data_IF_720206714443
#
_entry.id   IF_720206714443
#
_cell.length_a   1.000
_cell.length_b   1.000
_cell.length_c   1.000
_cell.angle_alpha   90.00
_cell.angle_beta   90.00
_cell.angle_gamma   90.00
#
_symmetry.space_group_name_H-M   'P 1'
#
loop_
_entity.id
_entity.type
_entity.pdbx_description
1 polymer ?
#
# COMPACT_ATOMS: atom_id res chain seq x y z
N UNK A 1 -10.47 -26.93 -9.09
CA UNK A 1 -10.38 -26.48 -8.17
C UNK A 1 -9.84 -26.77 -6.75
N UNK A 2 -8.80 -26.05 -6.98
CA UNK A 2 -7.54 -26.62 -5.86
C UNK A 2 -7.95 -25.83 -4.55
N UNK A 3 -8.19 -26.49 -3.09
CA UNK A 3 -8.12 -26.22 -2.43
C UNK A 3 -6.93 -24.48 -1.80
N UNK A 4 -7.15 -23.98 -1.77
CA UNK A 4 -6.53 -22.83 -1.08
C UNK A 4 -6.20 -23.50 -0.02
N UNK A 5 -5.09 -24.53 0.50
CA UNK A 5 -3.83 -24.81 1.72
C UNK A 5 -3.62 -23.28 2.24
N UNK A 6 -4.26 -22.96 3.55
CA UNK A 6 -3.39 -21.95 3.96
C UNK A 6 -1.99 -21.95 4.21
N UNK A 7 -1.41 -21.21 3.83
CA UNK A 7 -0.25 -20.76 3.46
C UNK A 7 1.11 -20.93 5.24
N UNK A 8 -0.66 -20.82 6.16
CA UNK A 8 0.37 -20.60 7.53
C UNK A 8 -0.91 -20.72 8.22
N UNK A 9 -0.96 -21.62 9.47
CA UNK A 9 -2.18 -22.13 10.77
C UNK A 9 -1.63 -21.76 11.83
N UNK A 10 -2.50 -21.73 13.29
CA UNK A 10 -2.04 -21.54 14.26
C UNK A 10 -3.33 -21.60 14.77
N UNK A 11 -2.88 -22.79 16.29
CA UNK A 11 -3.67 -23.68 16.85
C UNK A 11 -3.36 -22.97 18.80
N UNK A 12 -4.85 -23.31 19.07
CA UNK A 12 -4.66 -22.40 20.62
C UNK A 12 -5.26 -23.45 21.27
N UNK A 13 -4.68 -23.93 22.07
CA UNK A 13 -5.55 -25.00 23.15
C UNK A 13 -5.42 -24.32 24.31
N UNK A 14 -7.10 -24.29 25.66
CA UNK A 14 -7.18 -24.18 26.62
C UNK A 14 -6.66 -24.67 27.57
N UNK A 15 -5.64 -24.52 28.33
CA UNK A 15 -5.10 -25.27 29.41
C UNK A 15 -6.36 -25.98 30.22
N UNK A 16 -7.20 -27.25 30.71
CA UNK A 16 -7.83 -27.57 31.69
C UNK A 16 -7.37 -26.83 32.83
N UNK A 17 -6.35 -26.81 33.57
CA UNK A 17 -5.91 -27.04 34.51
C UNK A 17 -5.70 -25.70 35.13
N UNK A 18 -5.37 -24.42 34.33
CA UNK A 18 -5.48 -23.16 33.95
C UNK A 18 -6.30 -22.50 33.05
N UNK A 19 -7.43 -21.43 33.63
CA UNK A 19 -8.44 -20.93 32.55
C UNK A 19 -8.16 -19.93 31.86
N UNK A 20 -6.71 -19.36 32.45
CA UNK A 20 -6.48 -17.90 31.59
C UNK A 20 -5.38 -18.27 31.07
N UNK A 21 -4.70 -19.60 30.81
CA UNK A 21 -3.41 -19.83 29.92
C UNK A 21 -3.81 -20.57 28.84
N UNK A 22 -3.53 -20.32 27.66
CA UNK A 22 -3.58 -21.25 26.52
C UNK A 22 -2.14 -21.33 25.96
N UNK A 23 -2.01 -22.75 25.64
CA UNK A 23 -0.80 -22.97 24.06
C UNK A 23 -1.19 -23.46 23.14
N UNK A 24 -0.34 -22.26 21.99
CA UNK A 24 -0.20 -21.40 21.17
C UNK A 24 1.03 -22.54 20.51
N UNK A 25 0.76 -22.90 18.86
CA UNK A 25 1.20 -23.90 18.22
C UNK A 25 1.15 -22.93 16.86
N UNK A 26 1.95 -22.97 16.10
CA UNK A 26 2.37 -22.25 15.02
C UNK A 26 2.89 -23.51 13.96
N UNK A 27 2.02 -22.95 12.69
CA UNK A 27 2.78 -23.87 10.80
C UNK A 27 3.01 -22.73 9.91
N UNK A 28 3.82 -22.88 9.71
CA UNK A 28 4.47 -21.65 8.68
C UNK A 28 4.77 -22.71 7.35
N UNK A 29 4.81 -22.35 6.15
CA UNK A 29 5.00 -23.30 5.06
C UNK A 29 6.68 -22.74 4.70
N UNK A 30 7.44 -23.78 4.40
CA UNK A 30 9.14 -23.10 4.45
C UNK A 30 8.99 -21.79 2.97
N UNK A 31 8.43 -22.09 2.22
CA UNK A 31 8.40 -20.64 1.25
C UNK A 31 8.07 -19.73 1.83
N UNK A 32 7.28 -19.73 2.97
CA UNK A 32 6.72 -18.67 3.60
C UNK A 32 7.54 -17.56 4.59
N UNK A 33 8.88 -18.67 5.38
CA UNK A 33 9.44 -18.09 6.10
C UNK A 33 9.99 -16.63 5.72
N UNK A 34 10.11 -15.73 6.98
CA UNK A 34 11.47 -14.93 7.09
C UNK A 34 10.03 -13.56 6.60
N UNK A 35 8.95 -13.69 6.38
CA UNK A 35 7.87 -12.93 5.75
C UNK A 35 7.35 -12.15 7.09
N UNK A 36 7.32 -12.44 8.15
CA UNK A 36 7.14 -11.57 9.44
C UNK A 36 5.38 -12.58 9.61
N UNK A 37 4.88 -13.34 9.12
CA UNK A 37 3.58 -14.28 9.21
C UNK A 37 3.62 -14.82 10.19
N UNK A 38 4.71 -15.36 11.33
CA UNK A 38 4.51 -15.87 13.05
C UNK A 38 4.53 -14.80 13.52
N UNK A 39 4.70 -13.59 13.70
CA UNK A 39 4.77 -12.13 14.39
C UNK A 39 3.51 -11.83 14.35
N UNK A 40 2.37 -11.74 12.98
CA UNK A 40 1.48 -11.16 12.79
C UNK A 40 0.31 -12.17 13.67
N UNK A 41 0.49 -13.78 13.05
CA UNK A 41 -0.39 -14.34 13.41
C UNK A 41 -0.07 -14.27 15.39
N UNK A 42 0.72 -14.51 15.97
CA UNK A 42 0.81 -14.35 17.63
C UNK A 42 0.03 -12.82 17.86
N UNK A 43 0.51 -12.08 16.93
CA UNK A 43 -0.61 -10.90 17.77
C UNK A 43 -1.60 -11.06 17.38
N UNK A 44 -2.18 -11.20 16.48
CA UNK A 44 -3.85 -11.90 16.11
C UNK A 44 -4.36 -12.43 17.24
N UNK A 45 -3.20 -13.59 17.53
CA UNK A 45 -4.15 -14.23 18.52
C UNK A 45 -3.90 -13.92 20.30
N UNK A 46 -2.79 -13.15 20.62
CA UNK A 46 -2.98 -12.65 21.24
C UNK A 46 -4.18 -11.64 21.80
N UNK A 47 -4.59 -11.10 20.69
CA UNK A 47 -5.82 -10.13 20.72
C UNK A 47 -7.16 -11.01 20.83
N UNK A 48 -6.98 -12.06 20.09
CA UNK A 48 -8.31 -12.81 20.29
C UNK A 48 -8.25 -13.71 21.57
N UNK A 49 -7.20 -14.19 22.18
CA UNK A 49 -7.08 -14.44 23.23
C UNK A 49 -7.43 -13.68 24.72
N UNK A 50 -7.09 -12.56 24.84
CA UNK A 50 -7.81 -11.41 25.81
C UNK A 50 -9.19 -11.09 25.58
N UNK A 51 -9.87 -11.01 24.60
CA UNK A 51 -11.12 -11.19 24.09
C UNK A 51 -11.87 -12.43 24.67
N UNK A 52 -11.07 -13.43 24.80
CA UNK A 52 -11.69 -14.90 25.20
C UNK A 52 -11.30 -15.09 27.08
N UNK A 53 -10.63 -14.05 27.69
CA UNK A 53 -10.41 -14.29 29.09
C UNK A 53 -8.25 -15.17 29.44
N UNK A 54 -7.76 -14.92 28.16
CA UNK A 54 -6.56 -15.32 28.14
C UNK A 54 -5.51 -14.73 28.57
N UNK A 55 -4.53 -14.38 29.86
CA UNK A 55 -3.81 -13.71 29.90
C UNK A 55 -2.39 -14.22 29.92
N UNK A 56 -2.20 -15.43 29.69
CA UNK A 56 -0.85 -15.84 29.07
C UNK A 56 -0.52 -16.96 27.70
N UNK A 57 0.34 -16.80 27.23
CA UNK A 57 0.54 -17.72 26.25
C UNK A 57 1.69 -18.28 26.87
N UNK A 58 1.38 -20.19 26.45
CA UNK A 58 2.70 -21.07 26.54
C UNK A 58 3.05 -22.03 25.11
N UNK A 59 4.39 -21.89 24.75
CA UNK A 59 4.56 -22.90 23.69
C UNK A 59 6.08 -23.67 23.86
N UNK A 60 5.59 -25.03 23.48
CA UNK A 60 6.80 -25.76 22.91
C UNK A 60 7.81 -25.28 21.88
N UNK A 61 8.74 -25.18 21.84
CA UNK A 61 9.72 -24.96 20.89
C UNK A 61 11.30 -26.14 20.90
N UNK A 62 11.42 -26.61 19.48
CA UNK A 62 12.72 -27.15 19.60
C UNK A 62 13.87 -26.52 19.65
N UNK A 63 15.06 -26.54 20.54
CA UNK A 63 16.06 -25.79 20.33
C UNK A 63 16.50 -25.04 18.96
N UNK A 64 16.51 -26.03 18.17
CA UNK A 64 17.15 -25.88 16.77
C UNK A 64 16.27 -24.74 16.15
N UNK A 65 14.64 -24.92 16.04
CA UNK A 65 13.68 -23.67 16.12
C UNK A 65 14.29 -22.02 16.12
N UNK A 66 15.19 -21.64 15.96
CA UNK A 66 15.71 -20.29 16.48
C UNK A 66 15.14 -19.18 15.78
N UNK A 67 14.64 -19.88 14.50
CA UNK A 67 13.47 -18.37 14.16
C UNK A 67 12.32 -18.09 14.86
N UNK A 68 11.54 -19.50 15.51
CA UNK A 68 10.37 -19.56 16.08
C UNK A 68 10.59 -18.72 17.21
N UNK A 69 11.91 -18.71 18.59
CA UNK A 69 12.35 -18.48 19.46
C UNK A 69 12.20 -16.65 19.47
N UNK A 70 12.66 -16.21 18.07
CA UNK A 70 13.15 -15.10 17.94
C UNK A 70 11.34 -14.75 17.63
N UNK A 71 10.45 -15.38 16.98
CA UNK A 71 9.53 -14.48 16.61
C UNK A 71 8.77 -14.09 18.12
N UNK A 72 9.07 -14.64 19.22
CA UNK A 72 7.99 -14.79 20.89
C UNK A 72 8.80 -13.34 21.46
N UNK A 73 10.60 -13.02 21.24
CA UNK A 73 11.38 -12.30 21.34
C UNK A 73 10.89 -10.98 20.85
N UNK A 74 10.92 -10.57 19.42
CA UNK A 74 10.88 -9.96 18.85
C UNK A 74 9.73 -9.24 19.08
N UNK A 75 8.24 -10.04 19.20
CA UNK A 75 6.84 -9.58 19.38
C UNK A 75 6.94 -8.48 20.50
N UNK A 76 8.09 -8.47 21.43
CA UNK A 76 7.72 -7.42 22.52
C UNK A 76 7.23 -7.36 23.67
N UNK A 77 6.89 -8.64 24.03
CA UNK A 77 6.37 -9.19 25.65
C UNK A 77 7.75 -9.78 25.91
N UNK A 78 7.31 -9.84 27.85
CA UNK A 78 8.61 -10.47 27.71
C UNK A 78 8.32 -12.34 28.19
N UNK A 79 9.28 -12.33 27.66
CA UNK A 79 9.48 -14.11 27.64
C UNK A 79 10.47 -14.35 28.48
N UNK A 80 9.76 -15.35 28.97
CA UNK A 80 9.93 -16.41 30.18
C UNK A 80 10.49 -17.83 29.22
N UNK A 81 11.39 -18.48 29.34
CA UNK A 81 11.99 -20.17 28.78
C UNK A 81 12.40 -20.77 29.63
N UNK A 82 12.40 -22.32 29.81
CA UNK A 82 12.82 -23.26 30.70
C UNK A 82 12.87 -24.11 29.66
N UNK A 83 14.33 -24.84 29.80
CA UNK A 83 14.53 -25.56 28.84
C UNK A 83 14.07 -27.03 29.25
N UNK A 84 12.77 -28.07 28.81
CA UNK A 84 12.59 -29.11 30.40
C UNK A 84 12.50 -30.25 28.69
N UNK A 85 13.04 -31.50 29.13
CA UNK A 85 12.67 -32.94 28.52
C UNK A 85 12.98 -32.79 27.18
N UNK A 86 14.29 -31.78 26.73
CA UNK A 86 14.75 -31.42 24.84
C UNK A 86 13.80 -30.80 24.38
N UNK A 87 13.05 -29.74 25.09
CA UNK A 87 12.51 -28.96 24.69
C UNK A 87 12.33 -26.97 24.92
N UNK A 88 12.10 -26.39 24.51
CA UNK A 88 12.51 -24.72 25.28
C UNK A 88 11.10 -24.70 25.20
N UNK A 89 10.02 -24.54 26.79
CA UNK A 89 9.27 -24.18 27.00
C UNK A 89 9.09 -22.69 27.24
N UNK A 90 8.48 -21.98 26.40
CA UNK A 90 8.12 -20.51 26.46
C UNK A 90 7.06 -19.80 26.83
N UNK A 91 7.05 -19.31 27.62
CA UNK A 91 5.62 -18.11 28.26
C UNK A 91 5.84 -17.74 28.51
N UNK A 92 4.80 -16.33 28.36
CA UNK A 92 4.77 -14.97 28.90
C UNK A 92 3.26 -14.40 28.64
N UNK A 93 3.25 -13.00 29.46
CA UNK A 93 2.03 -12.51 29.49
C UNK A 93 1.70 -11.71 28.08
N UNK A 94 0.24 -12.15 27.84
CA UNK A 94 -0.72 -11.37 26.42
C UNK A 94 -1.11 -9.91 26.46
N UNK A 95 -0.81 -9.53 27.94
CA UNK A 95 -0.91 -8.63 27.99
C UNK A 95 -0.18 -7.43 27.73
N UNK A 96 -0.56 -5.90 26.77
CA UNK A 96 0.20 -5.28 25.86
C UNK A 96 0.49 -4.46 26.73
N UNK A 97 2.18 -4.88 26.37
CA UNK A 97 3.15 -4.06 27.08
C UNK A 97 3.62 -2.65 26.31
N UNK A 98 4.14 -1.84 26.80
CA UNK A 98 4.41 -0.40 25.70
C UNK A 98 5.31 -1.08 25.00
N UNK A 99 6.02 -1.79 25.07
CA UNK A 99 7.10 -2.19 23.64
C UNK A 99 6.70 -3.09 22.89
N UNK A 100 5.57 -3.39 23.43
CA UNK A 100 4.50 -4.88 22.27
C UNK A 100 3.61 -3.91 20.98
N UNK A 101 2.93 -2.91 22.07
CA UNK A 101 2.36 -2.44 21.08
C UNK A 101 3.88 -0.86 19.97
N UNK A 102 4.30 -0.49 20.80
CA UNK A 102 5.79 0.05 20.12
C UNK A 102 5.90 -0.67 18.74
N UNK A 103 6.11 -1.64 18.96
CA UNK A 103 6.58 -2.83 18.18
C UNK A 103 5.47 -3.38 16.90
N UNK A 104 4.42 -3.53 17.58
CA UNK A 104 2.85 -3.65 16.38
C UNK A 104 2.75 -2.57 15.72
N UNK A 105 2.42 -0.61 16.26
CA UNK A 105 2.78 0.14 15.76
C UNK A 105 3.62 0.41 14.55
N UNK A 106 5.03 -0.05 14.95
CA UNK A 106 6.11 0.26 13.80
C UNK A 106 6.37 -1.02 12.72
N UNK A 107 5.48 -2.03 12.91
CA UNK A 107 5.69 -3.01 11.88
C UNK A 107 4.29 -2.61 10.84
N UNK A 108 3.25 -2.24 11.41
CA UNK A 108 1.86 -1.51 10.61
C UNK A 108 2.28 -0.07 10.01
N UNK A 109 2.83 0.63 10.55
CA UNK A 109 3.62 1.94 10.39
C UNK A 109 4.18 1.11 8.79
N UNK A 110 5.46 0.46 8.70
CA UNK A 110 6.23 0.33 7.93
C UNK A 110 5.87 -0.66 6.39
N UNK A 111 4.68 -1.68 6.91
CA UNK A 111 3.58 -2.08 6.40
C UNK A 111 2.81 -1.13 5.59
N UNK A 112 2.36 -0.35 5.87
CA UNK A 112 1.47 1.01 5.10
C UNK A 112 2.19 1.45 4.38
N UNK A 113 3.29 2.26 4.59
CA UNK A 113 4.21 3.01 3.91
C UNK A 113 4.65 2.21 3.17
N UNK A 114 5.40 0.98 2.82
CA UNK A 114 5.58 0.58 1.63
C UNK A 114 4.28 -0.19 0.76
N UNK A 115 3.05 -0.48 1.18
CA UNK A 115 2.19 -0.18 0.28
C UNK A 115 1.73 0.92 -0.48
N UNK A 116 1.73 2.22 0.14
CA UNK A 116 2.43 3.29 -0.39
C UNK A 116 3.06 3.64 -1.50
N UNK A 117 4.36 3.04 -0.95
CA UNK A 117 5.66 3.58 -1.77
C UNK A 117 5.84 3.00 -3.00
N UNK A 118 4.77 1.76 -3.53
CA UNK A 118 4.03 1.64 -5.34
C UNK A 118 3.43 2.08 -5.61
N UNK A 119 2.85 3.07 -5.18
CA UNK A 119 1.85 3.98 -5.78
C UNK A 119 2.74 5.16 -6.28
N UNK A 120 3.18 5.73 -4.82
CA UNK A 120 3.83 7.46 -4.95
C UNK A 120 5.71 7.29 -6.34
N UNK A 121 5.96 5.97 -6.08
CA UNK A 121 6.93 5.19 -6.80
C UNK A 121 7.29 4.13 -7.44
N UNK A 122 6.01 4.26 -8.58
CA UNK A 122 5.98 2.93 -9.20
C UNK A 122 7.29 2.99 -10.09
N UNK A 123 7.27 1.61 -10.76
CA UNK A 123 8.24 1.20 -11.85
C UNK A 123 8.00 1.03 -12.94
N UNK A 124 6.74 0.97 -13.09
CA UNK A 124 6.07 1.08 -14.56
C UNK A 124 4.51 1.41 -14.36
N UNK A 125 3.71 2.11 -15.39
CA UNK A 125 2.49 3.32 -15.20
C UNK A 125 1.45 2.79 -16.74
N UNK A 126 0.19 2.54 -16.50
CA UNK A 126 -0.44 2.31 -17.56
C UNK A 126 -1.51 3.56 -17.18
N UNK A 127 -1.65 3.82 -18.17
CA UNK A 127 -2.89 5.09 -18.45
C UNK A 127 -4.14 4.57 -19.17
N UNK A 128 -4.86 4.34 -18.31
CA UNK A 128 -6.57 3.72 -18.87
C UNK A 128 -7.63 4.72 -19.06
N UNK A 129 -8.03 4.53 -20.73
CA UNK A 129 -8.58 5.72 -21.11
C UNK A 129 -7.42 6.66 -21.85
N UNK A 130 -6.39 6.82 -22.04
CA UNK A 130 -5.36 7.58 -22.39
C UNK A 130 -6.39 7.94 -23.86
N UNK A 131 -6.12 9.07 -24.62
CA UNK A 131 -7.11 9.76 -25.58
C UNK A 131 -5.89 10.84 -26.60
N UNK A 132 -6.29 10.65 -27.74
CA UNK A 132 -5.35 11.35 -28.74
C UNK A 132 -6.20 12.87 -28.21
N UNK A 133 -7.49 12.77 -28.05
CA UNK A 133 -8.37 14.34 -27.82
C UNK A 133 -7.38 14.94 -26.76
N UNK A 134 -7.07 16.04 -27.04
CA UNK A 134 -6.10 16.68 -25.95
C UNK A 134 -6.99 17.49 -25.06
N UNK A 135 -8.56 17.32 -25.13
CA UNK A 135 -9.71 18.15 -23.85
C UNK A 135 -9.50 16.66 -22.95
N UNK A 136 -9.60 15.71 -23.49
CA UNK A 136 -10.26 14.23 -22.55
C UNK A 136 -8.37 14.19 -21.53
N UNK A 137 -9.27 14.21 -20.12
CA UNK A 137 -8.58 14.04 -18.99
C UNK A 137 -7.13 12.75 -19.25
N UNK A 138 -7.60 11.63 -19.68
CA UNK A 138 -6.70 10.67 -20.04
C UNK A 138 -5.43 10.74 -21.05
N UNK A 139 -5.42 12.13 -22.09
CA UNK A 139 -4.83 12.77 -22.15
C UNK A 139 -3.41 13.51 -21.89
N UNK A 140 -4.58 14.57 -21.13
CA UNK A 140 -3.52 15.32 -20.11
C UNK A 140 -2.99 14.46 -19.50
N UNK A 141 -2.99 13.52 -18.67
CA UNK A 141 -2.20 12.52 -17.65
C UNK A 141 -1.10 11.93 -18.39
N UNK A 142 -1.44 11.39 -19.56
CA UNK A 142 -0.26 10.66 -20.49
C UNK A 142 0.64 11.52 -20.78
N UNK A 143 0.31 12.32 -21.31
CA UNK A 143 1.53 13.98 -21.79
C UNK A 143 2.68 14.50 -20.50
N UNK A 144 1.48 14.48 -19.43
CA UNK A 144 1.95 14.74 -17.96
C UNK A 144 3.51 13.78 -17.56
N UNK A 145 3.03 12.76 -17.47
CA UNK A 145 3.80 11.51 -17.22
C UNK A 145 4.67 11.51 -18.27
N UNK A 146 4.89 11.49 -19.47
CA UNK A 146 6.10 11.71 -20.22
C UNK A 146 6.88 12.77 -20.74
N UNK A 147 6.06 14.20 -20.53
CA UNK A 147 7.10 15.36 -20.23
C UNK A 147 7.65 15.70 -18.96
N UNK A 148 6.96 14.81 -17.90
CA UNK A 148 7.34 14.51 -16.46
C UNK A 148 8.88 14.18 -16.35
N UNK A 149 8.89 13.73 -17.44
CA UNK A 149 10.49 12.86 -17.65
C UNK A 149 10.21 11.38 -16.86
N UNK A 150 9.23 11.10 -16.31
CA UNK A 150 9.18 9.71 -15.84
C UNK A 150 10.06 8.65 -16.22
N UNK A 151 10.90 8.12 -14.86
CA UNK A 151 12.59 7.05 -15.46
C UNK A 151 11.90 5.66 -15.52
N UNK A 152 10.28 5.07 -15.95
CA UNK A 152 9.85 3.95 -16.03
C UNK A 152 9.24 3.29 -17.37
N UNK A 153 8.56 2.62 -17.58
CA UNK A 153 7.84 2.59 -18.75
C UNK A 153 6.49 3.18 -18.61
N UNK A 154 5.63 3.35 -19.97
CA UNK A 154 4.59 4.74 -19.90
C UNK A 154 3.51 3.42 -20.91
N UNK A 155 2.19 3.18 -20.78
CA UNK A 155 1.81 2.38 -21.32
C UNK A 155 0.25 3.81 -21.77
N UNK A 156 0.01 3.59 -22.53
CA UNK A 156 -1.34 4.14 -22.91
C UNK A 156 -2.51 2.95 -23.53
N UNK A 157 -3.31 3.12 -23.15
CA UNK A 157 -4.51 1.86 -23.28
C UNK A 157 -5.88 2.75 -23.14
N UNK A 158 -5.91 2.09 -25.03
CA UNK A 158 -7.41 2.57 -25.55
C UNK A 158 -7.65 1.81 -26.67
N UNK A 159 -9.14 1.08 -26.83
CA UNK A 159 -9.02 0.31 -27.90
C UNK A 159 -9.22 0.75 -28.87
N UNK A 160 -9.62 2.00 -29.29
CA UNK A 160 -9.88 2.46 -30.52
C UNK A 160 -8.60 3.42 -31.14
N UNK A 161 -6.81 3.35 -30.61
CA UNK A 161 -6.00 3.75 -30.60
C UNK A 161 -4.85 3.48 -31.23
N UNK A 162 -4.19 3.61 -31.76
CA UNK A 162 -2.88 2.66 -32.63
C UNK A 162 -1.64 3.33 -31.85
N UNK A 163 -1.72 4.60 -31.17
CA UNK A 163 -0.51 5.43 -30.95
C UNK A 163 -1.54 6.72 -29.91
N UNK A 164 -0.83 7.17 -29.11
CA UNK A 164 -0.79 7.86 -27.98
C UNK A 164 0.10 8.37 -27.63
N UNK A 165 0.29 10.31 -28.03
CA UNK A 165 1.43 10.80 -27.17
C UNK A 165 2.99 10.02 -28.06
N UNK A 166 2.84 10.37 -29.49
CA UNK A 166 4.19 9.61 -29.86
C UNK A 166 4.38 8.03 -29.58
N UNK A 167 3.68 7.18 -28.41
CA UNK A 167 3.56 5.85 -28.61
C UNK A 167 2.66 4.80 -29.00
N UNK A 168 3.23 3.77 -28.82
CA UNK A 168 2.57 2.66 -29.12
C UNK A 168 1.16 2.74 -28.21
N UNK A 169 0.29 2.38 -28.56
CA UNK A 169 -1.19 2.30 -27.89
C UNK A 169 -1.62 0.59 -27.88
N UNK A 170 -2.00 0.46 -26.30
CA UNK A 170 -2.48 -0.89 -26.37
C UNK A 170 -4.08 -1.13 -26.03
N UNK A 171 -5.00 -1.73 -27.08
CA UNK A 171 -6.14 -2.29 -27.00
C UNK A 171 -6.95 -2.38 -25.52
N UNK A 172 -5.91 -3.20 -24.77
CA UNK A 172 -6.11 -3.51 -23.23
C UNK A 172 -4.94 -3.99 -22.45
N UNK A 173 -5.34 -3.71 -21.04
CA UNK A 173 -4.39 -3.85 -20.23
C UNK A 173 -3.57 -5.39 -20.63
N UNK A 174 -4.50 -6.59 -20.90
CA UNK A 174 -3.84 -7.85 -21.30
C UNK A 174 -2.81 -7.79 -21.85
N UNK A 175 -2.57 -6.73 -23.17
CA UNK A 175 -2.15 -6.72 -24.82
C UNK A 175 -0.47 -6.05 -23.50
N UNK A 176 -0.54 -5.31 -22.59
CA UNK A 176 0.77 -5.12 -22.10
C UNK A 176 1.95 -5.82 -22.33
N UNK A 177 3.04 -5.55 -21.99
CA UNK A 177 4.13 -6.60 -22.14
C UNK A 177 4.88 -6.91 -20.58
N UNK A 178 4.07 -6.32 -19.72
CA UNK A 178 4.67 -6.60 -18.32
C UNK A 178 3.13 -5.98 -17.45
N UNK A 179 3.34 -6.67 -16.12
CA UNK A 179 2.15 -6.16 -15.12
C UNK A 179 2.89 -5.08 -14.64
N UNK A 180 1.91 -3.66 -14.89
CA UNK A 180 2.35 -2.35 -14.46
C UNK A 180 2.00 -2.09 -12.58
N UNK A 181 3.30 -1.83 -11.59
CA UNK A 181 2.98 -0.86 -10.76
C UNK A 181 1.63 -0.42 -10.35
N UNK A 182 1.18 0.81 -11.00
CA UNK A 182 0.44 1.74 -10.97
C UNK A 182 -0.46 1.82 -12.56
N UNK A 183 -1.63 1.39 -12.49
CA UNK A 183 -2.88 1.86 -13.29
C UNK A 183 -3.68 3.36 -12.65
N UNK A 184 -3.30 4.38 -13.95
CA UNK A 184 -4.31 5.48 -13.83
C UNK A 184 -5.58 5.45 -14.40
N UNK A 185 -6.79 5.80 -13.89
CA UNK A 185 -7.97 5.05 -14.85
C UNK A 185 -8.47 6.28 -14.87
N UNK A 186 -8.91 6.21 -16.24
CA UNK A 186 -9.80 7.72 -16.95
C UNK A 186 -10.88 7.57 -17.21
N UNK A 187 -11.65 6.20 -17.79
CA UNK A 187 -12.64 5.91 -18.35
C UNK A 187 -13.98 6.21 -17.62
N UNK A 188 -15.20 6.47 -18.38
CA UNK A 188 -16.50 6.67 -17.62
C UNK A 188 -17.01 5.63 -16.65
N UNK A 189 -17.50 5.92 -15.59
CA UNK A 189 -18.06 5.57 -14.25
C UNK A 189 -18.79 3.86 -14.95
N UNK A 190 -19.54 3.88 -15.42
CA UNK A 190 -19.49 2.25 -16.17
C UNK A 190 -18.75 1.36 -16.09
N UNK A 191 -17.77 1.71 -16.72
CA UNK A 191 -16.16 0.90 -17.21
C UNK A 191 -15.54 0.90 -15.66
N UNK A 192 -15.52 1.62 -15.10
CA UNK A 192 -14.19 1.64 -13.91
C UNK A 192 -14.31 0.45 -13.12
N UNK A 193 -15.25 0.06 -12.99
CA UNK A 193 -15.44 -1.43 -12.39
C UNK A 193 -14.77 -2.64 -13.07
N UNK A 194 -14.72 -2.65 -14.31
CA UNK A 194 -14.16 -3.83 -15.10
C UNK A 194 -12.98 -3.95 -15.30
N UNK A 195 -12.50 -2.03 -15.23
CA UNK A 195 -11.12 -2.14 -15.36
C UNK A 195 -10.51 -2.43 -13.64
N UNK A 196 -10.88 -2.02 -12.72
CA UNK A 196 -10.06 -2.32 -11.50
C UNK A 196 -9.98 -3.91 -11.42
N UNK A 197 -11.23 -4.17 -12.07
CA UNK A 197 -11.36 -6.05 -12.36
C UNK A 197 -9.69 -6.45 -12.88
N UNK A 198 -10.25 -6.09 -14.11
CA UNK A 198 -9.05 -6.68 -14.96
C UNK A 198 -7.50 -6.33 -13.91
N UNK A 199 -7.30 -5.00 -13.70
CA UNK A 199 -6.30 -4.40 -12.87
C UNK A 199 -5.95 -5.80 -11.90
N UNK A 200 -7.22 -6.12 -11.04
CA UNK A 200 -7.07 -6.85 -10.19
C UNK A 200 -6.54 -8.23 -10.25
N UNK A 201 -7.03 -8.69 -11.06
CA UNK A 201 -6.60 -10.41 -11.93
C UNK A 201 -5.11 -10.06 -12.65
N UNK A 202 -5.29 -9.39 -13.51
CA UNK A 202 -3.24 -9.14 -13.77
C UNK A 202 -1.96 -9.01 -12.49
N UNK A 203 -2.57 -8.73 -11.63
CA UNK A 203 -2.20 -7.98 -10.27
C UNK A 203 -1.13 -6.87 -10.14
N UNK A 204 -1.68 -5.81 -10.73
CA UNK A 204 -1.36 -4.33 -10.45
C UNK A 204 -1.69 -4.15 -9.10
N UNK A 205 -0.68 -3.37 -8.54
CA UNK A 205 -0.93 -3.23 -7.22
C UNK A 205 -1.29 -2.06 -6.82
N UNK A 206 -1.57 -0.96 -7.90
CA UNK A 206 -2.60 0.09 -7.04
C UNK A 206 -3.29 0.37 -8.08
N UNK A 207 -4.39 1.18 -8.03
CA UNK A 207 -5.29 2.29 -9.11
C UNK A 207 -5.19 3.82 -8.90
N UNK A 208 -5.21 4.32 -9.75
CA UNK A 208 -5.77 6.13 -9.27
C UNK A 208 -6.35 6.61 -10.07
N UNK A 209 -7.83 6.15 -9.22
CA UNK A 209 -9.02 6.69 -10.24
C UNK A 209 -9.08 8.15 -10.02
N UNK A 210 -9.29 8.73 -11.42
CA UNK A 210 -9.54 10.35 -11.68
C UNK A 210 -10.56 10.67 -12.05
N UNK A 211 -11.59 9.27 -12.47
CA UNK A 211 -13.25 9.72 -12.86
C UNK A 211 -13.90 9.57 -11.16
N UNK A 212 -14.28 11.21 -11.59
CA UNK A 212 -15.38 11.33 -10.45
C UNK A 212 -17.24 11.10 -10.39
N UNK A 213 -18.10 11.42 -9.89
CA UNK A 213 -19.13 10.76 -9.68
C UNK A 213 -19.77 9.55 -8.99
N UNK A 214 -18.60 9.52 -7.91
CA UNK A 214 -19.06 8.61 -6.48
C UNK A 214 -19.96 8.96 -5.70
N UNK A 215 -19.39 9.35 -4.22
CA UNK A 215 -19.34 10.14 -3.39
C UNK A 215 -20.16 10.79 -3.58
N UNK A 216 -20.38 11.92 -4.31
CA UNK A 216 -21.05 13.20 -4.37
C UNK A 216 -22.37 12.48 -5.22
N UNK A 217 -22.37 11.64 -6.20
CA UNK A 217 -23.78 11.23 -6.17
C UNK A 217 -24.89 10.79 -5.34
N UNK A 218 -24.82 11.05 -4.18
CA UNK A 218 -25.22 10.94 -2.97
C UNK A 218 -25.04 9.19 -2.48
N UNK A 219 -26.22 8.70 -1.94
CA UNK A 219 -26.40 7.38 -1.23
C UNK A 219 -26.15 6.49 -2.50
N UNK A 220 -26.73 6.35 -3.70
CA UNK A 220 -26.29 5.28 -4.95
C UNK A 220 -24.63 5.09 -5.14
N UNK A 221 -24.25 6.33 -5.34
CA UNK A 221 -22.79 6.90 -5.58
C UNK A 221 -21.51 6.22 -4.44
N UNK A 222 -22.35 6.38 -2.68
CA UNK A 222 -21.76 5.88 -1.91
C UNK A 222 -21.81 4.18 -2.54
N UNK A 223 -22.79 3.65 -2.53
CA UNK A 223 -22.45 2.81 -2.36
C UNK A 223 -21.85 1.71 -3.55
N UNK A 224 -21.79 2.49 -4.90
CA UNK A 224 -20.55 2.22 -6.08
C UNK A 224 -19.37 1.97 -5.12
N UNK A 225 -18.98 3.42 -4.85
CA UNK A 225 -17.76 3.76 -4.17
C UNK A 225 -17.16 2.73 -3.41
N UNK A 226 -18.14 1.56 -2.73
CA UNK A 226 -17.90 0.81 -0.94
C UNK A 226 -17.54 -0.23 -2.36
N UNK A 227 -18.32 -0.65 -3.16
CA UNK A 227 -18.33 -1.95 -4.01
C UNK A 227 -16.71 -1.96 -4.82
N UNK A 228 -16.66 -0.50 -5.46
CA UNK A 228 -15.22 -0.64 -5.67
C UNK A 228 -14.31 -0.79 -5.07
N UNK A 229 -14.01 -0.44 -3.96
CA UNK A 229 -12.84 -0.49 -2.52
C UNK A 229 -12.73 -1.91 -2.38
N UNK A 230 -14.17 -2.41 -1.88
CA UNK A 230 -13.94 -3.92 -1.92
C UNK A 230 -13.52 -4.95 -2.95
N UNK A 231 -13.71 -4.49 -3.88
CA UNK A 231 -13.41 -5.74 -5.22
C UNK A 231 -11.49 -5.33 -4.90
N UNK A 232 -10.98 -4.22 -5.09
CA UNK A 232 -10.04 -4.09 -5.28
C UNK A 232 -9.08 -4.53 -4.31
N UNK A 233 -9.39 -4.37 -2.84
CA UNK A 233 -8.98 -5.13 -1.37
C UNK A 233 -9.00 -6.29 -1.66
N UNK A 234 -10.39 -7.04 -2.06
CA UNK A 234 -10.08 -8.26 -2.57
C UNK A 234 -8.65 -8.94 -3.40
N UNK A 235 -8.55 -7.95 -3.90
CA UNK A 235 -7.45 -8.48 -5.07
C UNK A 235 -6.00 -8.04 -4.20
N UNK A 236 -6.00 -7.28 -2.93
CA UNK A 236 -4.83 -6.94 -2.28
C UNK A 236 -4.79 -5.56 -3.32
N UNK A 237 -4.96 -4.88 -3.67
CA UNK A 237 -4.74 -3.31 -4.45
C UNK A 237 -5.18 -2.68 -3.71
N UNK A 238 -4.29 -1.29 -3.58
CA UNK A 238 -4.65 -0.16 -3.35
C UNK A 238 -5.37 0.98 -4.44
N UNK A 239 -6.32 1.80 -3.79
CA UNK A 239 -6.91 2.52 -4.87
C UNK A 239 -6.55 4.23 -3.95
N UNK A 240 -6.26 4.69 -5.08
CA UNK A 240 -6.43 6.44 -4.99
C UNK A 240 -7.73 7.16 -5.53
N UNK A 241 -8.19 7.58 -4.70
CA UNK A 241 -9.60 8.32 -5.55
C UNK A 241 -10.84 7.98 -4.82
N UNK A 242 -11.79 7.86 -5.70
CA UNK A 242 -11.73 8.04 -6.94
C UNK A 242 -12.02 9.64 -6.90
N UNK A 243 -12.02 10.44 -8.29
CA UNK A 243 -11.97 11.88 -8.10
C UNK A 243 -10.61 12.37 -7.52
N UNK A 244 -9.86 11.74 -7.74
CA UNK A 244 -8.14 12.37 -7.37
C UNK A 244 -7.81 13.10 -8.93
N UNK A 245 -7.26 13.91 -8.48
CA UNK A 245 -6.25 15.39 -9.49
C UNK A 245 -4.94 14.29 -9.52
N UNK A 246 -4.98 12.96 -9.29
CA UNK A 246 -3.66 12.12 -9.65
C UNK A 246 -2.17 12.57 -8.41
N UNK A 247 -1.31 12.36 -9.14
CA UNK A 247 0.03 12.16 -7.79
C UNK A 247 1.04 12.58 -8.33
N UNK A 248 2.35 13.28 -7.83
CA UNK A 248 3.64 13.75 -8.34
C UNK A 248 4.56 13.47 -7.60
N UNK A 249 6.05 12.68 -7.88
CA UNK A 249 6.74 12.74 -7.35
C UNK A 249 7.93 12.77 -8.19
N UNK A 250 8.76 14.23 -7.28
CA UNK A 250 9.95 14.91 -7.75
C UNK A 250 11.13 14.10 -7.95
N UNK A 251 11.57 13.46 -7.13
CA UNK A 251 12.57 12.17 -7.02
C UNK A 251 13.21 12.56 -8.19
N UNK A 252 14.38 12.52 -8.71
CA UNK A 252 15.34 12.22 -10.05
C UNK A 252 15.00 10.64 -10.35
N UNK A 253 15.11 9.67 -9.31
CA UNK A 253 14.82 8.38 -9.70
C UNK A 253 13.25 7.71 -9.70
N UNK A 254 12.86 8.61 -10.02
CA UNK A 254 11.02 8.31 -10.14
C UNK A 254 10.42 9.21 -11.56
N UNK A 255 10.65 10.90 -11.11
CA UNK A 255 10.52 12.07 -12.25
C UNK A 255 8.86 11.35 -12.60
N UNK A 256 7.72 11.38 -11.39
CA UNK A 256 6.39 11.26 -11.80
C UNK A 256 5.71 12.42 -11.69
N UNK A 257 4.93 12.33 -13.02
CA UNK A 257 3.60 13.98 -12.80
C UNK A 257 2.43 12.97 -13.28
N UNK A 258 1.84 11.87 -12.49
CA UNK A 258 0.30 10.96 -13.07
C UNK A 258 -0.54 12.31 -12.28
N UNK A 259 -0.47 13.69 -13.22
CA UNK A 259 -1.56 14.75 -12.41
C UNK A 259 -2.08 15.31 -13.02
N UNK A 260 -3.16 16.13 -12.87
CA UNK A 260 -4.07 16.94 -13.70
C UNK A 260 -3.70 18.63 -13.58
N UNK A 261 -2.64 18.68 -13.14
CA UNK A 261 -1.84 19.71 -12.59
C UNK A 261 -1.39 20.58 -13.83
N UNK A 262 -1.74 21.51 -14.00
CA UNK A 262 -1.07 22.69 -15.13
C UNK A 262 0.11 22.75 -15.12
N UNK A 263 1.40 22.93 -14.07
CA UNK A 263 2.49 23.72 -14.00
C UNK A 263 2.89 21.93 -13.07
N UNK A 264 4.05 21.71 -13.97
CA UNK A 264 5.29 20.90 -13.45
C UNK A 264 5.72 21.67 -11.95
N UNK A 265 5.78 20.93 -10.89
CA UNK A 265 6.60 21.47 -9.72
C UNK A 265 7.92 21.64 -9.56
N UNK A 266 8.78 22.27 -9.26
CA UNK A 266 9.41 22.36 -9.10
C UNK A 266 10.20 21.29 -7.71
N UNK A 267 11.44 20.81 -8.35
CA UNK A 267 11.77 19.54 -6.94
C UNK A 267 12.22 20.16 -5.66
N UNK A 268 11.61 20.16 -5.08
CA UNK A 268 12.18 20.39 -3.39
C UNK A 268 11.64 19.33 -2.38
N UNK A 269 11.87 19.81 -1.28
CA UNK A 269 11.26 18.94 0.11
C UNK A 269 9.57 19.09 0.40
N UNK A 270 8.85 20.26 -0.53
CA UNK A 270 7.45 20.17 0.53
C UNK A 270 7.09 18.97 -0.10
N UNK A 271 6.51 18.02 0.96
CA UNK A 271 4.98 16.78 0.91
C UNK A 271 3.44 17.92 0.70
N UNK A 272 2.72 17.66 -0.39
CA UNK A 272 1.40 18.13 -0.59
C UNK A 272 0.31 17.37 -0.13
N UNK A 273 -0.69 17.16 0.37
CA UNK A 273 -1.73 16.23 0.44
C UNK A 273 -2.62 17.30 0.39
N UNK A 274 -3.69 17.07 -0.58
CA UNK A 274 -5.01 17.10 -1.18
C UNK A 274 -5.95 16.06 -0.67
N UNK A 275 -7.63 16.80 -0.21
CA UNK A 275 -8.32 15.91 -0.87
C UNK A 275 -9.24 16.57 -1.89
N UNK A 276 -9.16 17.92 -1.91
CA UNK A 276 -9.77 18.70 -3.16
C UNK A 276 -9.05 18.69 -4.08
N UNK A 277 -9.61 18.01 -5.50
CA UNK A 277 -8.62 18.65 -6.99
C UNK A 277 -8.16 19.78 -6.90
N UNK A 278 -9.21 20.91 -6.67
CA UNK A 278 -9.02 22.58 -6.43
C UNK A 278 -7.67 22.84 -5.75
N UNK A 279 -7.89 22.65 -4.53
CA UNK A 279 -6.75 23.09 -3.72
C UNK A 279 -5.27 22.24 -3.85
N UNK A 280 -5.78 21.33 -4.54
CA UNK A 280 -4.43 20.57 -4.70
C UNK A 280 -3.60 21.77 -5.92
N UNK A 281 -4.46 22.04 -6.87
CA UNK A 281 -4.15 22.92 -8.21
C UNK A 281 -3.49 24.17 -7.63
N UNK A 282 -4.34 24.88 -6.69
CA UNK A 282 -3.74 26.09 -5.76
C UNK A 282 -2.62 26.25 -5.16
N UNK A 283 -2.76 24.85 -4.40
CA UNK A 283 -1.21 24.62 -3.53
C UNK A 283 0.01 24.30 -4.21
N UNK A 284 0.01 23.79 -5.54
CA UNK A 284 0.49 23.58 -6.27
C UNK A 284 1.26 24.57 -7.34
N UNK A 285 0.35 25.21 -7.56
CA UNK A 285 0.52 26.94 -8.38
C UNK A 285 1.20 27.51 -7.66
N UNK A 286 0.73 27.56 -6.28
CA UNK A 286 1.82 28.61 -4.99
C UNK A 286 2.54 28.34 -4.92
N UNK A 287 2.95 27.33 -4.33
CA UNK A 287 4.19 26.84 -4.41
C UNK A 287 5.09 27.05 -5.82
N UNK A 288 4.75 26.60 -6.74
CA UNK A 288 5.65 27.03 -7.78
C UNK A 288 5.68 28.43 -8.33
N UNK A 289 4.90 29.61 -7.98
CA UNK A 289 5.05 30.50 -7.82
C UNK A 289 6.30 31.46 -7.03
N UNK A 290 6.48 30.84 -5.99
CA UNK A 290 6.66 31.09 -4.82
C UNK A 290 8.48 30.51 -4.90
N UNK A 291 8.54 29.94 -5.86
CA UNK A 291 10.09 28.92 -6.13
C UNK A 291 10.12 27.98 -4.62
N UNK A 292 9.06 27.39 -4.41
CA UNK A 292 8.75 26.11 -3.52
C UNK A 292 8.92 25.02 -3.78
N UNK A 293 9.85 24.08 -3.94
CA UNK A 293 10.02 22.91 -4.69
C UNK A 293 9.07 21.54 -3.80
N UNK A 294 8.69 21.08 -4.33
CA UNK A 294 8.06 19.90 -4.10
C UNK A 294 8.40 18.43 -4.22
N UNK A 295 8.51 17.52 -2.75
CA UNK A 295 8.70 16.28 -2.87
C UNK A 295 7.77 15.24 -3.74
N UNK A 296 6.51 15.52 -3.10
CA UNK A 296 5.46 14.88 -3.37
C UNK A 296 4.21 15.40 -3.27
N UNK A 297 3.31 15.43 -4.40
CA UNK A 297 2.00 15.73 -4.39
C UNK A 297 1.34 15.03 -4.81
N UNK A 298 0.05 14.71 -4.08
CA UNK A 298 -1.12 13.26 -3.61
C UNK A 298 -2.31 13.73 -3.44
N UNK A 299 -3.34 13.73 -4.56
CA UNK A 299 -4.83 14.18 -4.69
C UNK A 299 -5.60 13.16 -4.14
N UNK A 300 -5.67 12.81 -2.92
CA UNK A 300 -7.25 11.49 -2.19
C UNK A 300 -8.31 11.52 -3.12
N UNK A 301 -8.95 12.60 -3.59
CA UNK A 301 -10.06 12.67 -4.09
C UNK A 301 -11.55 12.36 -2.98
N UNK A 302 -12.37 11.31 -3.01
CA UNK A 302 -13.31 10.77 -2.06
C UNK A 302 -12.28 10.39 -0.71
N UNK A 303 -11.05 9.88 -1.03
CA UNK A 303 -10.55 9.17 -0.25
C UNK A 303 -10.72 7.90 0.92
N UNK A 304 -10.82 7.19 0.01
CA UNK A 304 -11.64 5.61 -0.21
C UNK A 304 -10.91 4.80 0.45
N UNK A 305 -9.12 4.69 0.41
CA UNK A 305 -8.88 3.62 0.36
C UNK A 305 -7.11 4.56 1.06
N UNK A 306 -6.81 4.77 0.65
CA UNK A 306 -5.07 5.70 0.87
C UNK A 306 -5.74 6.79 1.48
N UNK A 307 -5.01 7.69 2.63
CA UNK A 307 -5.62 8.30 3.65
C UNK A 307 -4.30 9.12 3.48
N UNK A 308 -4.57 10.72 4.32
CA UNK A 308 -3.31 11.31 4.26
C UNK A 308 -2.63 10.61 5.37
N UNK A 309 -2.88 9.75 6.57
CA UNK A 309 -1.61 8.81 7.42
C UNK A 309 -0.97 8.07 6.56
N UNK A 310 -1.77 7.46 5.88
CA UNK A 310 -1.02 6.87 4.78
C UNK A 310 0.36 6.93 4.07
N UNK A 311 -0.11 8.59 3.35
CA UNK A 311 1.11 9.30 3.02
C UNK A 311 2.22 9.30 3.96
N UNK A 312 1.72 10.32 5.23
CA UNK A 312 2.46 10.82 5.70
C UNK A 312 3.47 9.78 7.03
N UNK A 313 2.88 8.38 6.59
CA UNK A 313 3.60 7.72 7.23
C UNK A 313 4.62 7.19 5.80
N UNK A 314 4.43 7.07 4.71
CA UNK A 314 5.59 7.33 3.59
C UNK A 314 6.54 8.05 3.61
N UNK A 315 6.20 9.72 3.86
CA UNK A 315 6.80 10.60 3.80
C UNK A 315 8.12 10.50 4.86
N UNK A 316 7.12 10.20 6.35
CA UNK A 316 8.67 10.01 7.52
C UNK A 316 9.42 9.28 7.25
N UNK A 317 9.25 7.62 6.69
CA UNK A 317 10.49 7.23 6.58
C UNK A 317 11.18 7.45 5.61
N UNK A 318 10.77 8.17 4.33
CA UNK A 318 11.51 8.35 3.52
C UNK A 318 12.95 9.81 3.80
N UNK A 319 12.03 10.43 5.05
CA UNK A 319 12.72 11.69 5.12
C UNK A 319 14.01 11.07 6.26
N UNK A 320 13.25 9.93 7.06
CA UNK A 320 14.50 9.13 8.16
C UNK A 320 16.05 8.55 7.57
N UNK A 321 15.46 7.37 5.82
CA UNK A 321 15.98 6.84 6.33
C UNK A 321 17.05 7.43 4.82
N UNK A 322 17.15 9.10 4.68
CA UNK A 322 18.16 9.38 4.04
C UNK A 322 19.40 9.69 5.06
N UNK A 323 20.39 8.77 5.01
CA UNK A 323 21.91 9.01 6.18
C UNK A 323 21.94 10.38 5.32
N UNK A 324 22.44 11.20 6.30
CA UNK A 324 22.78 12.65 6.28
C UNK A 324 24.62 11.94 5.58
N UNK A 325 24.54 12.15 3.85
CA UNK A 325 25.96 12.21 4.10
C UNK A 325 26.66 13.46 3.87
N UNK A 326 27.28 13.63 5.16
CA UNK A 326 28.07 14.97 4.86
C UNK A 326 29.52 14.40 4.38
N UNK A 327 29.24 14.62 3.22
CA UNK A 327 30.80 14.67 2.17
C UNK A 327 31.64 15.58 3.26
N UNK A 328 32.73 14.96 4.03
CA UNK A 328 33.81 15.95 4.17
C UNK A 328 33.88 16.84 3.38
N UNK A 329 33.79 17.96 3.88
CA UNK A 329 34.81 19.10 3.77
C UNK A 329 36.10 19.30 3.73
N UNK A 330 36.98 19.04 2.59
CA UNK A 330 38.12 18.73 2.40
C UNK A 330 38.57 20.44 2.48
#
# INVERSE_FOLDING_TARGET
STPLYSSAASDVYKRQNQPNEAEVAFFISDHHHGRGIGSILLEHLAAAGLECGITKFSAEVLPENRKMLNVFSEAGFEVARVFDDGVVMVSFDIDPTEKSREVMASREHRAEAKSVASLVAPRSIAVVGASRDWTQVGHEILVNIVDGGFTGPVYGVNPEAFELAGMKAFARLEDLPEVVDLAVVSVPIPAVSDVVDQCGRLGVRGVCIVTGGYADDGARGRARQQALVRKARGYGMRVIGPASLGLINTDPDVSLNASLGTVSPLRGHLGLFSQSAAMGVLLGTSAYRRGVGVSTAFSAGNKTDVSGNDLMQYLSLIHISEPTRRTPIS
#
